data_IF_239380404023
#
_entry.id   IF_239380404023
#
_cell.length_a   1.000
_cell.length_b   1.000
_cell.length_c   1.000
_cell.angle_alpha   90.00
_cell.angle_beta   90.00
_cell.angle_gamma   90.00
#
_symmetry.space_group_name_H-M   'P 1'
#
loop_
_entity.id
_entity.type
_entity.pdbx_description
1 polymer ?
#
# COMPACT_ATOMS: atom_id res chain seq x y z
N UNK A 1 -35.75 -44.07 3.57
CA UNK A 1 -34.92 -44.08 4.71
C UNK A 1 -33.85 -42.78 4.39
N UNK A 2 -33.88 -41.66 4.66
CA UNK A 2 -32.39 -41.12 4.00
C UNK A 2 -31.66 -40.61 4.96
N UNK A 3 -30.41 -41.28 5.15
CA UNK A 3 -29.27 -41.29 6.37
C UNK A 3 -28.96 -39.60 6.28
N UNK A 4 -29.01 -38.66 7.40
CA UNK A 4 -29.06 -37.16 7.96
C UNK A 4 -27.43 -37.06 7.66
N UNK A 5 -26.44 -38.20 8.38
CA UNK A 5 -25.15 -38.17 8.55
C UNK A 5 -24.45 -38.04 7.09
N UNK A 6 -25.15 -38.46 5.95
CA UNK A 6 -24.09 -38.78 4.93
C UNK A 6 -24.16 -37.30 3.71
N UNK A 7 -25.68 -36.45 4.35
CA UNK A 7 -25.76 -35.18 3.59
C UNK A 7 -24.39 -34.00 4.41
N UNK A 8 -24.43 -33.95 5.58
CA UNK A 8 -23.90 -32.74 6.37
C UNK A 8 -21.92 -33.25 5.69
N UNK A 9 -21.90 -34.70 5.98
CA UNK A 9 -20.61 -34.96 5.52
C UNK A 9 -19.96 -34.43 4.39
N UNK A 10 -20.61 -34.97 3.51
CA UNK A 10 -20.48 -34.36 2.03
C UNK A 10 -20.73 -32.60 1.60
N UNK A 11 -21.65 -32.08 2.40
CA UNK A 11 -21.52 -30.60 2.63
C UNK A 11 -20.12 -30.22 2.99
N UNK A 12 -20.23 -30.96 4.10
CA UNK A 12 -18.45 -30.59 4.85
C UNK A 12 -17.53 -30.50 4.11
N UNK A 13 -17.45 -31.60 3.28
CA UNK A 13 -16.34 -31.87 2.45
C UNK A 13 -16.14 -30.94 1.08
N UNK A 14 -17.62 -30.45 0.51
CA UNK A 14 -17.46 -29.83 -0.93
C UNK A 14 -17.00 -28.15 0.31
N UNK A 15 -17.99 -27.52 1.19
CA UNK A 15 -17.43 -26.57 1.87
C UNK A 15 -15.89 -26.21 1.80
N UNK A 16 -15.11 -27.20 2.61
CA UNK A 16 -13.46 -27.43 2.62
C UNK A 16 -12.75 -26.86 1.15
N UNK A 17 -13.66 -27.75 0.52
CA UNK A 17 -13.06 -27.48 -1.08
C UNK A 17 -12.92 -25.96 -1.82
N UNK A 18 -14.16 -25.71 -1.59
CA UNK A 18 -14.28 -24.07 -1.78
C UNK A 18 -13.52 -23.36 -1.25
N UNK A 19 -13.71 -23.40 0.17
CA UNK A 19 -12.69 -22.63 0.84
C UNK A 19 -11.39 -22.44 0.63
N UNK A 20 -10.84 -23.88 0.18
CA UNK A 20 -9.48 -24.12 -0.14
C UNK A 20 -9.31 -23.59 -0.87
N UNK A 21 -10.06 -23.59 -2.60
CA UNK A 21 -10.34 -23.05 -4.01
C UNK A 21 -9.84 -21.47 -3.51
N UNK A 22 -10.54 -20.77 -3.17
CA UNK A 22 -10.94 -19.43 -2.60
C UNK A 22 -9.72 -19.15 -2.14
N UNK A 23 -9.11 -19.67 -1.13
CA UNK A 23 -7.81 -19.26 -0.28
C UNK A 23 -6.52 -19.39 -1.15
N UNK A 24 -6.90 -20.13 -2.25
CA UNK A 24 -6.04 -20.57 -3.43
C UNK A 24 -5.68 -19.08 -4.40
N UNK A 25 -6.95 -19.12 -5.02
CA UNK A 25 -7.26 -17.51 -5.79
C UNK A 25 -7.31 -16.42 -4.63
N UNK A 26 -7.28 -16.54 -3.86
CA UNK A 26 -6.89 -14.89 -3.19
C UNK A 26 -5.32 -14.74 -3.38
N UNK A 27 -4.95 -16.28 -2.49
CA UNK A 27 -2.98 -15.93 -2.81
C UNK A 27 -2.39 -15.68 -4.20
N UNK A 28 -3.03 -16.59 -5.14
CA UNK A 28 -2.51 -16.46 -6.36
C UNK A 28 -2.94 -14.58 -6.76
N UNK A 29 -4.02 -14.15 -6.75
CA UNK A 29 -3.92 -12.75 -6.73
C UNK A 29 -3.64 -11.66 -6.17
N UNK A 30 -2.82 -12.21 -4.96
CA UNK A 30 -1.55 -11.21 -3.94
C UNK A 30 -0.62 -10.79 -4.64
N UNK A 31 -0.18 -11.90 -5.72
CA UNK A 31 0.68 -11.83 -6.65
C UNK A 31 0.86 -10.72 -7.56
N UNK A 32 -0.53 -10.00 -7.95
CA UNK A 32 -0.19 -9.27 -8.55
C UNK A 32 -0.37 -7.67 -8.06
N UNK A 33 -0.41 -8.08 -6.75
CA UNK A 33 -0.06 -6.50 -5.69
C UNK A 33 0.84 -5.91 -5.34
N UNK A 34 1.38 -5.00 -4.87
CA UNK A 34 2.12 -4.29 -3.80
C UNK A 34 2.54 -4.88 -2.66
N UNK A 35 1.41 -6.00 -2.19
CA UNK A 35 1.36 -6.50 -1.13
C UNK A 35 2.40 -7.07 -0.69
N UNK A 36 3.38 -7.66 -0.95
CA UNK A 36 4.36 -8.35 -0.66
C UNK A 36 5.86 -7.70 -0.21
N UNK A 37 5.71 -6.59 -1.33
CA UNK A 37 7.27 -5.99 -1.00
C UNK A 37 6.62 -4.52 -0.08
N UNK A 38 5.46 -4.55 0.00
CA UNK A 38 4.94 -3.11 1.31
C UNK A 38 5.22 -3.97 2.56
N UNK A 39 4.78 -5.25 2.79
CA UNK A 39 5.16 -6.08 3.72
C UNK A 39 6.09 -6.64 4.23
N UNK A 40 7.20 -6.63 3.08
CA UNK A 40 8.43 -7.02 3.48
C UNK A 40 9.08 -5.69 4.09
N UNK A 41 9.39 -4.34 3.62
CA UNK A 41 9.58 -3.04 3.54
C UNK A 41 8.91 -2.75 5.41
N UNK A 42 7.88 -2.57 5.28
CA UNK A 42 6.89 -2.50 7.29
C UNK A 42 7.76 -3.70 7.89
N UNK A 43 8.78 -4.73 7.46
CA UNK A 43 9.00 -5.02 8.80
C UNK A 43 10.68 -5.12 9.18
N UNK A 44 11.25 -4.94 7.25
CA UNK A 44 12.14 -4.66 7.45
C UNK A 44 12.99 -3.45 8.46
N UNK A 45 11.88 -1.98 8.12
CA UNK A 45 11.75 -0.90 8.30
C UNK A 45 11.96 -0.47 9.48
N UNK A 46 13.71 0.01 9.98
CA UNK A 46 13.87 0.62 11.28
C UNK A 46 12.69 1.57 12.03
N UNK A 47 11.26 1.54 11.23
CA UNK A 47 10.33 2.50 11.60
C UNK A 47 10.71 3.45 10.97
N UNK A 48 11.62 3.65 10.00
CA UNK A 48 10.63 4.87 8.97
C UNK A 48 9.67 4.60 7.54
N UNK A 49 9.65 3.50 7.31
CA UNK A 49 8.83 2.97 6.29
C UNK A 49 7.04 3.24 6.86
N UNK A 50 6.55 3.79 6.08
CA UNK A 50 5.07 3.70 6.41
C UNK A 50 4.68 3.97 4.99
N UNK A 51 2.98 3.82 4.88
CA UNK A 51 2.20 4.02 3.81
C UNK A 51 1.36 5.17 4.04
N UNK A 52 1.37 6.21 3.43
CA UNK A 52 0.35 7.60 3.40
C UNK A 52 -1.05 7.47 3.33
N UNK A 53 -1.70 8.03 4.20
CA UNK A 53 -3.36 7.57 4.58
C UNK A 53 -4.01 7.48 3.45
N UNK A 54 -3.63 8.04 2.20
CA UNK A 54 -4.27 8.40 0.90
C UNK A 54 -4.31 7.05 0.22
N UNK A 55 -3.48 6.22 0.79
CA UNK A 55 -2.95 5.11 -0.33
C UNK A 55 -2.65 3.66 0.59
N UNK A 56 -2.72 2.29 -0.04
CA UNK A 56 -2.82 0.90 0.63
C UNK A 56 -1.93 0.18 1.05
N UNK A 57 -1.73 -0.65 1.30
CA UNK A 57 -0.86 -2.25 1.32
C UNK A 57 -0.54 -2.80 -0.21
N UNK A 58 -1.61 -2.67 -0.55
CA UNK A 58 -2.05 -3.31 -2.13
C UNK A 58 -1.09 -2.44 -3.15
N UNK A 59 -1.61 -1.27 -3.17
CA UNK A 59 -1.12 -0.58 -4.07
C UNK A 59 0.23 0.61 -3.88
N UNK A 60 0.07 0.51 -3.00
CA UNK A 60 1.70 1.61 -2.96
C UNK A 60 2.88 0.62 -3.14
N UNK A 61 3.19 1.69 -3.87
CA UNK A 61 4.75 1.56 -5.01
C UNK A 61 5.72 2.53 -4.92
N UNK A 62 6.70 2.14 -4.03
CA UNK A 62 8.18 3.26 -3.84
C UNK A 62 8.91 3.21 -5.56
N UNK A 63 8.91 4.52 -5.95
CA UNK A 63 9.44 4.83 -7.50
C UNK A 63 10.58 5.33 -6.76
N UNK A 64 11.61 5.57 -5.72
CA UNK A 64 12.34 6.18 -5.47
C UNK A 64 13.06 5.87 -3.84
N UNK A 65 13.52 5.35 -3.51
CA UNK A 65 14.24 5.19 -2.37
C UNK A 65 15.60 6.22 -2.04
N UNK A 66 15.26 6.55 -0.61
CA UNK A 66 16.48 7.32 -0.24
C UNK A 66 17.70 6.30 0.09
N UNK A 67 18.97 7.32 -1.06
CA UNK A 67 19.68 6.64 -1.21
C UNK A 67 21.14 6.58 -0.11
N UNK A 68 20.97 7.14 1.66
CA UNK A 68 21.07 6.73 2.34
C UNK A 68 20.97 5.41 3.30
N UNK A 69 21.68 5.28 4.26
CA UNK A 69 21.65 4.04 5.27
C UNK A 69 20.58 3.71 6.24
N UNK A 70 19.37 5.17 5.90
CA UNK A 70 17.75 4.81 6.47
C UNK A 70 16.66 4.55 5.32
N UNK A 71 16.01 3.68 5.77
CA UNK A 71 15.11 2.67 5.30
C UNK A 71 13.82 3.41 5.07
N UNK A 72 13.76 4.71 4.32
CA UNK A 72 12.49 5.32 3.96
C UNK A 72 12.31 5.29 2.52
N UNK A 73 10.98 5.91 1.53
CA UNK A 73 11.11 6.51 0.28
C UNK A 73 10.96 8.00 0.29
N UNK A 74 11.57 8.37 -0.84
CA UNK A 74 11.92 9.74 -1.19
C UNK A 74 10.21 9.61 -2.12
N UNK A 75 10.18 9.00 -3.25
CA UNK A 75 9.06 9.20 -4.35
C UNK A 75 8.66 7.75 -4.08
N UNK A 76 7.19 8.16 -4.21
CA UNK A 76 5.94 6.51 -4.50
C UNK A 76 4.89 7.06 -5.08
N UNK A 77 4.34 6.33 -5.58
CA UNK A 77 2.62 6.45 -5.88
C UNK A 77 2.05 5.15 -5.68
N UNK A 78 0.30 5.60 -5.88
CA UNK A 78 -0.60 4.68 -6.26
C UNK A 78 -1.41 4.56 -7.66
N UNK A 79 -2.53 4.06 -7.24
CA UNK A 79 -3.64 4.04 -8.12
C UNK A 79 -4.02 5.93 -8.68
N UNK A 80 -4.44 6.31 -8.02
CA UNK A 80 -4.99 7.96 -7.59
C UNK A 80 -3.88 9.23 -7.39
N UNK A 81 -2.94 8.40 -6.58
CA UNK A 81 -1.92 9.57 -6.29
C UNK A 81 -0.56 9.65 -6.42
N UNK A 82 0.61 10.14 -6.42
CA UNK A 82 1.97 10.24 -6.73
C UNK A 82 1.87 11.26 -4.65
N UNK A 83 3.03 10.76 -4.16
CA UNK A 83 3.93 10.84 -3.08
C UNK A 83 5.25 11.66 -2.90
N UNK A 84 5.58 12.17 -1.91
CA UNK A 84 6.88 12.51 -1.87
C UNK A 84 7.23 13.08 -0.54
N UNK A 85 8.81 12.89 -0.04
CA UNK A 85 9.18 13.33 1.00
C UNK A 85 9.96 13.97 0.76
N UNK A 86 9.81 14.97 1.84
CA UNK A 86 11.09 16.37 1.89
C UNK A 86 11.51 16.31 3.16
N UNK A 87 12.80 16.52 3.68
CA UNK A 87 13.67 16.50 4.42
C UNK A 87 13.75 17.75 5.39
N UNK A 88 12.97 18.44 4.74
CA UNK A 88 12.64 20.11 5.05
C UNK A 88 11.40 20.22 5.53
N UNK A 89 10.09 19.11 5.76
CA UNK A 89 9.60 18.95 6.07
C UNK A 89 8.73 17.99 7.19
N UNK A 90 8.14 17.92 8.04
CA UNK A 90 7.80 16.82 9.06
C UNK A 90 6.36 16.56 8.26
N UNK A 91 5.89 16.69 7.28
CA UNK A 91 4.69 16.50 6.35
C UNK A 91 5.13 15.48 5.02
N UNK A 92 4.76 14.42 4.42
CA UNK A 92 4.80 13.95 3.69
C UNK A 92 3.71 14.44 2.47
N UNK A 93 4.20 14.67 1.26
CA UNK A 93 3.29 15.52 -0.01
C UNK A 93 2.79 15.04 -0.99
N UNK A 94 1.37 14.93 -1.19
CA UNK A 94 0.80 13.94 -2.20
C UNK A 94 -0.21 14.99 -3.42
N UNK A 95 -0.23 14.58 -4.29
CA UNK A 95 -1.24 14.85 -5.93
C UNK A 95 -1.65 14.04 -6.47
N UNK A 96 -2.88 14.25 -6.70
CA UNK A 96 -3.85 13.08 -8.00
C UNK A 96 -2.51 12.94 -9.05
N UNK A 97 -2.84 12.02 -9.43
CA UNK A 97 -2.27 11.19 -10.89
C UNK A 97 -2.96 12.21 -11.79
N UNK A 98 -3.95 12.50 -12.09
CA UNK A 98 -5.05 13.27 -12.89
C UNK A 98 -5.07 14.32 -12.38
N UNK A 99 -3.76 14.79 -12.21
CA UNK A 99 -3.59 16.47 -11.86
C UNK A 99 -3.47 17.29 -13.31
N UNK A 100 -3.55 18.57 -13.36
CA UNK A 100 -3.44 19.32 -14.18
C UNK A 100 -1.85 20.30 -14.59
N UNK A 101 -1.04 19.64 -13.42
CA UNK A 101 -0.11 20.74 -13.79
C UNK A 101 0.69 20.93 -14.54
N UNK A 102 1.05 22.46 -15.33
CA UNK A 102 2.16 22.04 -16.32
C UNK A 102 3.54 22.21 -16.25
N UNK A 103 4.10 20.85 -17.22
CA UNK A 103 5.49 20.25 -17.09
C UNK A 103 5.35 19.32 -15.86
N UNK A 104 4.41 19.01 -15.40
CA UNK A 104 4.80 17.91 -14.28
C UNK A 104 5.21 17.07 -14.44
N UNK A 105 6.44 16.86 -13.13
CA UNK A 105 7.46 15.15 -13.10
C UNK A 105 7.36 14.85 -11.73
N UNK A 106 6.84 13.33 -11.68
CA UNK A 106 6.57 12.70 -10.54
C UNK A 106 7.57 12.44 -9.77
N UNK A 107 8.93 12.75 -10.25
CA UNK A 107 10.09 12.93 -9.38
C UNK A 107 10.76 13.69 -8.58
N UNK A 108 10.13 15.01 -9.19
CA UNK A 108 10.45 16.70 -8.78
C UNK A 108 9.30 16.87 -8.02
N UNK A 109 9.42 17.18 -6.80
CA UNK A 109 8.11 18.21 -6.31
C UNK A 109 8.10 19.43 -6.23
N UNK A 110 9.06 20.05 -6.96
CA UNK A 110 8.87 21.70 -7.37
C UNK A 110 8.29 21.50 -8.69
N UNK A 111 7.59 20.85 -9.71
CA UNK A 111 6.85 20.91 -10.41
C UNK A 111 4.91 20.44 -10.04
N UNK A 112 4.96 19.69 -8.62
CA UNK A 112 3.78 19.97 -7.95
C UNK A 112 2.57 20.85 -7.74
N UNK A 113 1.92 21.45 -8.41
CA UNK A 113 0.99 22.97 -8.31
C UNK A 113 -0.22 22.75 -7.17
N UNK A 114 -0.64 21.50 -7.24
CA UNK A 114 -1.76 22.26 -6.31
C UNK A 114 -1.38 20.41 -5.38
N UNK A 115 -0.21 20.30 -4.56
CA UNK A 115 0.02 19.28 -3.88
C UNK A 115 -0.52 19.57 -2.29
N UNK A 116 -0.86 18.58 -1.66
CA UNK A 116 -1.23 18.64 -0.32
C UNK A 116 -0.39 17.91 0.79
N UNK A 117 -0.21 18.39 2.05
CA UNK A 117 0.80 18.13 3.02
C UNK A 117 -0.30 17.35 3.65
N UNK A 118 0.40 16.18 4.29
CA UNK A 118 -0.56 15.71 5.47
C UNK A 118 0.79 15.23 6.42
N UNK A 119 0.26 14.94 7.86
CA UNK A 119 1.97 14.93 8.76
C UNK A 119 2.42 13.29 8.69
N UNK A 120 3.66 13.25 8.96
CA UNK A 120 4.04 11.75 8.92
C UNK A 120 3.28 11.03 10.17
N UNK A 121 3.41 9.97 9.46
CA UNK A 121 2.68 8.84 10.99
C UNK A 121 3.10 9.07 12.48
N UNK A 122 2.70 9.17 13.43
CA UNK A 122 3.62 8.97 14.61
C UNK A 122 4.38 10.83 15.32
N UNK A 123 3.39 12.09 14.38
CA UNK A 123 4.30 13.10 14.70
C UNK A 123 3.07 13.47 15.27
N UNK A 124 1.64 13.46 15.96
CA UNK A 124 0.24 13.45 16.19
C UNK A 124 0.57 14.59 17.53
N UNK A 125 1.00 16.21 17.29
CA UNK A 125 1.14 16.52 18.34
C UNK A 125 0.10 16.52 19.33
N UNK A 126 0.95 16.20 20.65
CA UNK A 126 0.24 16.08 21.59
C UNK A 126 -0.58 17.61 22.18
N UNK A 127 -1.64 17.13 22.00
CA UNK A 127 -3.21 17.77 22.53
C UNK A 127 -2.84 18.32 24.03
#
# INVERSE_FOLDING_TARGET
MIEPGRKRIRFAVVLKRLLAGLALTVFLLSFTTQLYGNLFWMLEGTGSFFIPAESDIWSFEVTRNNPGSGSWWLFARDHQHYFALSAERPEYIYIRRDNSCDAFDALKLETWCTARASPLPGTQAGK
#
